data_IF_730981808506
#
_entry.id   IF_730981808506
#
_cell.length_a   1.000
_cell.length_b   1.000
_cell.length_c   1.000
_cell.angle_alpha   90.00
_cell.angle_beta   90.00
_cell.angle_gamma   90.00
#
_symmetry.space_group_name_H-M   'P 1'
#
loop_
_entity.id
_entity.type
_entity.pdbx_description
1 polymer ?
#
# COMPACT_ATOMS: atom_id res chain seq x y z
N UNK A 1 6.76 8.29 -1.09
CA UNK A 1 6.38 8.44 0.23
C UNK A 1 6.25 8.84 1.65
N UNK A 2 6.21 9.11 2.30
CA UNK A 2 6.69 8.61 3.58
C UNK A 2 5.38 7.98 4.52
N UNK A 3 4.31 7.89 3.68
CA UNK A 3 3.18 7.35 4.26
C UNK A 3 2.48 6.94 2.96
N UNK A 4 1.32 5.91 3.09
CA UNK A 4 0.43 5.74 2.14
C UNK A 4 -0.05 6.98 1.70
N UNK A 5 -0.60 7.16 0.19
CA UNK A 5 -1.35 8.10 -0.22
C UNK A 5 -2.73 8.60 0.81
N UNK A 6 -3.16 9.47 1.05
CA UNK A 6 -4.25 9.83 1.44
C UNK A 6 -5.95 9.90 0.96
N UNK A 7 -6.72 10.40 1.23
CA UNK A 7 -7.91 10.42 0.86
C UNK A 7 -7.91 11.95 0.57
N UNK A 8 -7.49 12.90 1.29
CA UNK A 8 -7.15 13.62 0.83
C UNK A 8 -6.10 14.09 -0.51
N UNK A 9 -5.44 13.29 -0.89
CA UNK A 9 -4.25 13.47 -1.57
C UNK A 9 -5.01 13.11 -2.87
N UNK A 10 -5.58 12.09 -2.89
CA UNK A 10 -6.18 11.36 -3.99
C UNK A 10 -8.09 12.26 -4.28
N UNK A 11 -8.54 13.34 -3.29
CA UNK A 11 -9.22 14.12 -3.38
C UNK A 11 -9.01 15.01 -4.15
N UNK A 12 -7.56 15.98 -4.32
CA UNK A 12 -7.32 16.65 -5.46
C UNK A 12 -7.25 16.56 -6.96
N UNK A 13 -6.62 14.60 -6.61
CA UNK A 13 -6.47 14.40 -8.21
C UNK A 13 -8.08 14.18 -8.98
N UNK A 14 -8.76 13.56 -8.22
CA UNK A 14 -10.08 13.66 -8.77
C UNK A 14 -10.87 14.72 -9.26
N UNK A 15 -10.70 15.95 -8.49
CA UNK A 15 -11.04 17.38 -8.75
C UNK A 15 -10.56 17.89 -9.66
N UNK A 16 -9.02 17.62 -9.97
CA UNK A 16 -8.28 18.05 -10.82
C UNK A 16 -8.72 17.10 -12.78
N UNK A 17 -8.38 16.27 -12.33
CA UNK A 17 -8.72 15.44 -13.55
C UNK A 17 -10.38 15.45 -14.00
N UNK A 18 -11.40 15.36 -13.13
CA UNK A 18 -12.47 15.08 -13.18
C UNK A 18 -12.90 13.63 -13.29
N UNK A 19 -12.06 12.77 -12.73
CA UNK A 19 -12.23 11.62 -12.59
C UNK A 19 -13.56 10.60 -12.27
N UNK A 20 -14.08 10.17 -13.61
CA UNK A 20 -15.60 9.45 -13.09
C UNK A 20 -15.28 8.44 -11.80
N UNK A 21 -14.21 7.25 -12.21
CA UNK A 21 -14.15 6.10 -11.39
C UNK A 21 -13.58 6.74 -10.09
N UNK A 22 -14.48 6.63 -9.24
CA UNK A 22 -13.68 7.34 -7.23
C UNK A 22 -13.94 5.93 -6.50
N UNK A 23 -13.50 6.06 -5.43
CA UNK A 23 -13.43 5.23 -4.33
C UNK A 23 -15.23 5.50 -4.30
N UNK A 24 -15.35 3.85 -4.17
CA UNK A 24 -16.99 3.45 -3.73
C UNK A 24 -17.54 3.99 -2.07
N UNK A 25 -17.01 4.26 -1.09
CA UNK A 25 -17.23 4.52 0.18
C UNK A 25 -17.21 5.88 -0.53
N UNK A 26 -16.85 6.78 -1.09
CA UNK A 26 -16.93 8.35 -0.90
C UNK A 26 -18.71 8.40 -1.15
N UNK A 27 -19.03 9.50 -0.83
CA UNK A 27 -20.16 10.51 -0.86
C UNK A 27 -20.45 11.55 -1.42
N UNK A 28 -21.21 11.47 -2.64
CA UNK A 28 -20.89 12.93 -3.65
C UNK A 28 -19.96 13.40 -3.99
N UNK A 29 -19.09 12.36 -4.52
CA UNK A 29 -17.80 12.77 -5.21
C UNK A 29 -16.47 12.85 -4.20
N UNK A 30 -16.81 12.81 -2.38
CA UNK A 30 -15.48 12.84 -1.50
C UNK A 30 -15.82 12.13 -0.36
N UNK A 31 -14.43 11.38 0.12
CA UNK A 31 -14.66 11.32 1.21
C UNK A 31 -15.37 11.56 2.55
N UNK A 32 -15.87 11.05 3.46
CA UNK A 32 -16.42 11.49 4.39
C UNK A 32 -15.78 12.17 5.33
N UNK A 33 -16.51 13.39 5.87
CA UNK A 33 -15.76 14.34 6.94
C UNK A 33 -15.07 13.80 8.05
N UNK A 34 -13.75 13.73 8.70
CA UNK A 34 -12.76 13.15 9.42
C UNK A 34 -12.01 12.01 8.67
N UNK A 35 -12.29 11.55 7.49
CA UNK A 35 -11.80 10.57 6.89
C UNK A 35 -10.16 10.89 5.42
N UNK A 36 -10.11 12.20 5.90
CA UNK A 36 -9.39 13.09 4.83
C UNK A 36 -7.63 12.43 4.80
N UNK A 37 -7.42 11.85 6.06
CA UNK A 37 -6.02 11.33 6.55
C UNK A 37 -5.83 9.80 6.51
N UNK A 38 -7.14 9.39 6.07
CA UNK A 38 -7.03 7.74 6.02
C UNK A 38 -6.20 7.73 4.76
N UNK A 39 -5.76 6.36 4.64
CA UNK A 39 -5.56 5.91 3.40
C UNK A 39 -6.51 5.94 2.19
N UNK A 40 -6.25 6.39 1.06
CA UNK A 40 -6.73 5.87 -0.35
C UNK A 40 -7.09 4.52 -0.47
N UNK A 41 -8.08 3.76 -0.54
CA UNK A 41 -8.69 2.44 -0.63
C UNK A 41 -9.87 2.13 -1.70
N UNK A 42 -10.04 1.44 -1.91
CA UNK A 42 -11.13 0.74 -3.45
C UNK A 42 -10.52 1.47 -4.53
N UNK A 43 -9.57 1.20 -4.52
CA UNK A 43 -8.62 1.72 -6.02
C UNK A 43 -7.68 0.57 -6.55
N UNK A 44 -7.82 0.60 -7.42
CA UNK A 44 -7.41 -0.29 -8.94
C UNK A 44 -5.79 0.06 -9.01
N UNK A 45 -4.92 -0.51 -9.47
CA UNK A 45 -3.50 -0.41 -9.94
C UNK A 45 -3.57 -0.05 -11.14
N UNK A 46 -4.72 0.84 -11.62
CA UNK A 46 -4.54 1.88 -13.11
C UNK A 46 -4.78 2.92 -12.35
N UNK A 47 -6.14 2.76 -11.50
CA UNK A 47 -6.37 4.04 -10.80
C UNK A 47 -4.80 4.41 -9.88
N UNK A 48 -4.03 4.18 -9.65
CA UNK A 48 -2.86 4.13 -8.86
C UNK A 48 -1.44 4.62 -9.74
N UNK A 49 -1.70 4.08 -10.43
CA UNK A 49 -1.05 4.38 -11.96
C UNK A 49 -1.08 5.86 -12.25
N UNK A 50 -2.34 5.94 -12.76
CA UNK A 50 -3.17 7.49 -13.03
C UNK A 50 -2.81 8.63 -12.30
N UNK A 51 -3.01 8.26 -10.84
CA UNK A 51 -2.64 9.23 -10.01
C UNK A 51 -0.86 9.37 -9.84
N UNK A 52 -0.41 8.10 -9.85
CA UNK A 52 0.74 8.48 -9.87
C UNK A 52 1.71 9.88 -11.49
N UNK A 53 1.02 9.04 -12.46
CA UNK A 53 0.80 10.35 -13.38
C UNK A 53 0.78 11.75 -13.80
N UNK A 54 -0.42 11.73 -12.78
CA UNK A 54 -0.72 12.78 -12.41
C UNK A 54 -0.04 13.96 -11.60
N UNK A 55 0.36 13.52 -10.45
CA UNK A 55 1.06 13.52 -9.69
C UNK A 55 2.43 14.08 -10.22
N UNK A 56 2.79 13.14 -10.89
CA UNK A 56 4.16 13.88 -11.37
C UNK A 56 4.59 14.83 -12.85
N UNK A 57 3.21 15.33 -13.48
CA UNK A 57 2.59 16.44 -14.18
C UNK A 57 2.24 17.85 -13.03
N UNK A 58 1.52 17.31 -12.15
CA UNK A 58 1.28 18.61 -11.39
C UNK A 58 3.08 18.84 -10.36
N UNK A 59 3.62 17.83 -9.83
CA UNK A 59 5.33 18.51 -9.11
C UNK A 59 6.33 18.44 -9.89
N UNK A 60 6.10 18.12 -11.42
CA UNK A 60 7.75 18.27 -12.29
C UNK A 60 8.72 17.23 -12.51
N UNK A 61 7.67 16.34 -11.25
CA UNK A 61 9.39 15.12 -11.14
C UNK A 61 8.15 13.97 -11.28
N UNK A 62 8.93 12.60 -11.77
CA UNK A 62 8.82 11.33 -11.72
C UNK A 62 8.36 10.57 -10.92
N UNK A 63 7.30 10.45 -10.28
CA UNK A 63 6.84 9.47 -9.75
C UNK A 63 5.88 7.85 -10.40
N UNK A 64 5.86 7.33 -9.87
CA UNK A 64 5.42 5.60 -9.87
C UNK A 64 5.45 5.32 -8.54
N UNK A 65 4.49 3.93 -8.82
CA UNK A 65 4.36 2.98 -7.62
C UNK A 65 5.89 2.25 -7.65
N UNK A 66 6.42 1.33 -6.08
CA UNK A 66 7.59 1.08 -5.83
C UNK A 66 7.48 -0.26 -6.81
N UNK A 67 8.04 -1.15 -7.15
CA UNK A 67 8.68 -2.23 -7.12
C UNK A 67 8.46 -2.86 -5.81
N UNK A 68 8.13 -4.37 -5.61
CA UNK A 68 8.11 -5.45 -4.54
C UNK A 68 9.87 -5.32 -3.88
N UNK A 69 10.28 -4.97 -4.90
CA UNK A 69 11.80 -5.23 -4.19
C UNK A 69 12.29 -3.99 -3.41
N UNK A 70 11.66 -2.68 -4.25
CA UNK A 70 11.92 -1.44 -3.42
C UNK A 70 11.29 -1.06 -2.30
N UNK A 71 10.13 -1.86 -2.17
CA UNK A 71 9.34 -1.71 -1.43
C UNK A 71 9.55 -2.60 0.21
N UNK A 72 10.15 -3.71 -0.32
CA UNK A 72 11.10 -4.37 0.46
C UNK A 72 12.01 -4.08 1.12
N UNK A 73 13.09 -3.14 0.08
CA UNK A 73 14.04 -2.68 1.14
C UNK A 73 13.82 -1.58 1.76
N UNK A 74 13.02 -0.89 1.68
CA UNK A 74 12.41 0.21 2.34
C UNK A 74 11.69 -0.50 3.83
N UNK A 75 10.66 -1.32 3.94
CA UNK A 75 10.32 -2.05 5.26
C UNK A 75 11.54 -2.93 5.83
N UNK A 76 12.73 -3.08 5.47
CA UNK A 76 13.92 -3.76 5.95
C UNK A 76 15.32 -3.05 6.23
N UNK A 77 14.85 -1.55 6.12
CA UNK A 77 15.92 -0.78 5.86
C UNK A 77 17.23 -1.14 5.41
N UNK A 78 17.09 -1.48 4.74
CA UNK A 78 18.20 -2.24 3.40
C UNK A 78 18.78 -3.32 4.35
N UNK A 79 18.30 -4.06 5.35
CA UNK A 79 18.43 -5.00 5.90
C UNK A 79 18.29 -6.80 5.78
N UNK A 80 19.46 -7.23 5.22
CA UNK A 80 18.93 -8.98 4.99
C UNK A 80 18.30 -9.76 6.31
N UNK A 81 18.26 -8.87 7.15
CA UNK A 81 17.80 -9.95 9.23
C UNK A 81 16.88 -9.18 9.52
N UNK A 82 16.48 -7.63 8.90
CA UNK A 82 15.45 -7.03 9.47
C UNK A 82 13.69 -7.73 8.81
N UNK A 83 12.39 -7.92 10.04
CA UNK A 83 11.34 -8.58 9.32
C UNK A 83 10.52 -7.44 9.40
N UNK A 84 10.62 -6.29 9.91
CA UNK A 84 9.96 -4.94 9.93
C UNK A 84 10.80 -3.91 10.08
N UNK A 85 10.26 -2.78 9.27
CA UNK A 85 10.50 -1.44 9.18
C UNK A 85 11.18 -0.85 11.18
N UNK A 86 10.95 -1.66 12.37
CA UNK A 86 11.28 -1.31 13.18
C UNK A 86 12.43 -2.60 14.03
N UNK A 87 12.80 -3.82 12.92
CA UNK A 87 13.94 -5.09 13.30
C UNK A 87 13.42 -6.00 12.78
N UNK A 88 14.31 -6.96 13.82
CA UNK A 88 13.59 -8.10 13.49
C UNK A 88 12.49 -9.32 14.15
N UNK A 89 11.96 -8.09 15.30
CA UNK A 89 10.94 -9.13 15.92
C UNK A 89 9.48 -8.08 15.75
N UNK A 90 8.51 -8.57 15.92
CA UNK A 90 7.64 -8.18 15.79
C UNK A 90 6.79 -7.23 16.82
N UNK A 91 6.05 -5.99 17.03
CA UNK A 91 5.95 -4.90 17.78
C UNK A 91 4.27 -4.68 17.46
N UNK A 92 3.31 -5.21 17.96
CA UNK A 92 1.99 -5.25 17.74
C UNK A 92 2.00 -3.42 17.68
N UNK A 93 2.34 -2.50 18.76
CA UNK A 93 2.32 -0.95 18.53
C UNK A 93 2.91 -0.65 17.59
N UNK A 94 3.18 -1.06 16.87
CA UNK A 94 4.13 -0.84 15.77
C UNK A 94 3.84 -0.94 14.25
N UNK A 95 2.06 -1.61 14.61
CA UNK A 95 1.36 -1.56 13.11
C UNK A 95 0.39 -1.28 13.87
N UNK A 96 -0.90 -0.71 12.39
CA UNK A 96 -2.24 -0.39 12.83
C UNK A 96 -3.24 -2.19 12.54
N UNK A 97 -3.21 -2.36 13.96
CA UNK A 97 -3.84 -4.13 13.57
C UNK A 97 -5.37 -4.05 13.99
N UNK A 98 -5.78 -5.04 14.46
CA UNK A 98 -7.02 -5.27 15.32
C UNK A 98 -7.91 -4.59 14.98
N UNK A 99 -8.15 -4.15 13.92
CA UNK A 99 -9.22 -2.70 13.60
C UNK A 99 -10.54 -3.26 13.93
N UNK A 100 -11.12 -2.87 14.49
CA UNK A 100 -12.83 -3.46 14.31
C UNK A 100 -13.14 -3.19 12.69
N UNK A 101 -14.13 -3.68 11.98
CA UNK A 101 -14.32 -3.39 10.27
C UNK A 101 -13.47 -3.82 9.64
N UNK A 102 -11.77 -3.91 9.92
CA UNK A 102 -10.99 -3.91 8.96
C UNK A 102 -10.77 -2.25 8.54
N UNK A 103 -11.64 -1.41 9.15
CA UNK A 103 -11.14 0.00 9.06
C UNK A 103 -9.78 0.36 9.28
N UNK A 104 -9.18 1.36 8.05
CA UNK A 104 -7.40 1.53 8.11
C UNK A 104 -7.84 2.92 9.59
N UNK A 105 -6.54 3.40 9.84
CA UNK A 105 -6.36 4.81 11.25
C UNK A 105 -5.75 5.16 10.00
N UNK A 106 -6.27 6.54 10.13
CA UNK A 106 -4.94 8.03 9.86
C UNK A 106 -3.75 7.56 9.27
N UNK A 107 -3.15 7.85 8.23
CA UNK A 107 -1.63 7.62 7.65
C UNK A 107 -0.67 8.36 9.35
N UNK A 108 -0.04 7.54 9.13
CA UNK A 108 1.32 7.99 10.57
C UNK A 108 0.71 7.91 11.90
N UNK A 109 -0.52 6.90 12.11
CA UNK A 109 -0.87 6.80 13.42
C UNK A 109 0.11 6.32 14.30
N UNK A 110 0.71 4.49 13.56
CA UNK A 110 1.75 4.02 14.54
C UNK A 110 3.42 4.27 14.24
N UNK A 111 3.90 4.32 15.22
CA UNK A 111 4.85 5.09 16.18
C UNK A 111 6.48 4.75 15.75
N UNK A 112 6.12 3.63 14.91
CA UNK A 112 7.83 2.65 14.08
C UNK A 112 8.17 3.35 12.93
N UNK A 113 8.38 3.89 12.69
CA UNK A 113 9.12 4.41 10.97
C UNK A 113 10.13 4.22 10.79
N UNK A 114 10.50 3.24 9.57
CA UNK A 114 11.88 2.70 9.37
C UNK A 114 13.17 3.84 9.36
N UNK A 115 14.41 3.66 9.15
CA UNK A 115 15.91 4.36 9.66
C UNK A 115 15.54 6.00 8.65
N UNK A 116 14.42 5.86 7.29
CA UNK A 116 14.02 7.11 6.56
C UNK A 116 12.97 7.42 6.67
N UNK A 117 12.19 7.75 8.04
CA UNK A 117 10.98 8.11 8.19
C UNK A 117 9.75 7.54 7.53
N UNK A 118 10.06 6.62 6.62
CA UNK A 118 9.07 5.55 6.07
C UNK A 118 8.15 5.02 7.50
N UNK A 119 6.50 5.29 7.37
CA UNK A 119 5.91 5.21 8.28
C UNK A 119 5.01 3.64 7.23
N UNK A 120 3.88 3.33 7.96
CA UNK A 120 2.75 2.55 8.04
C UNK A 120 3.25 1.33 6.85
N UNK A 121 4.39 0.78 6.80
CA UNK A 121 5.33 -0.24 5.59
C UNK A 121 4.20 -1.68 6.53
N UNK A 122 4.01 -1.65 7.29
CA UNK A 122 3.21 -3.13 8.11
C UNK A 122 1.59 -2.55 8.46
N UNK A 123 0.74 -3.50 8.61
CA UNK A 123 -0.44 -2.94 8.91
C UNK A 123 -1.05 -1.86 8.41
N UNK A 124 -2.37 -1.75 8.98
CA UNK A 124 -2.86 -0.49 8.38
C UNK A 124 -4.01 -0.51 6.70
N UNK A 125 -3.32 -0.52 5.59
CA UNK A 125 -3.43 -0.78 4.47
C UNK A 125 -2.34 -1.87 3.36
N UNK A 126 -2.95 -3.03 2.59
CA UNK A 126 -1.93 -3.46 1.79
C UNK A 126 -1.57 -2.18 0.21
N UNK A 127 -0.76 -2.67 0.06
CA UNK A 127 -0.14 -1.40 -1.01
C UNK A 127 -0.01 -1.95 -2.15
N UNK A 128 -0.37 -1.60 -3.25
CA UNK A 128 -0.24 -1.64 -4.76
C UNK A 128 1.24 -1.77 -4.95
N UNK A 129 2.38 -2.67 -5.69
CA UNK A 129 3.69 -2.15 -6.57
C UNK A 129 3.27 -2.82 -7.68
N UNK A 130 4.41 -2.29 -8.64
CA UNK A 130 4.47 -2.38 -9.93
C UNK A 130 4.80 -3.62 -10.47
N UNK A 131 5.07 -4.44 -9.60
CA UNK A 131 5.94 -5.93 -9.78
C UNK A 131 4.62 -6.76 -10.48
N UNK A 132 4.79 -7.21 -11.27
CA UNK A 132 3.49 -8.47 -11.53
C UNK A 132 4.41 -9.52 -11.29
N UNK A 133 3.44 -10.63 -11.24
CA UNK A 133 3.26 -12.00 -10.45
C UNK A 133 4.24 -12.90 -10.57
N UNK A 134 5.27 -12.75 -9.76
CA UNK A 134 6.63 -14.07 -10.04
C UNK A 134 6.53 -14.92 -9.03
N UNK A 135 7.81 -15.81 -9.26
CA UNK A 135 8.32 -17.33 -8.52
C UNK A 135 9.63 -16.26 -8.44
N UNK A 136 10.05 -16.62 -7.03
CA UNK A 136 11.77 -16.15 -7.04
C UNK A 136 12.88 -17.03 -7.51
N UNK A 137 13.85 -16.23 -7.91
CA UNK A 137 14.96 -17.39 -9.18
C UNK A 137 15.44 -18.60 -8.14
N UNK A 138 15.26 -19.54 -8.80
CA UNK A 138 15.45 -20.97 -8.44
C UNK A 138 14.17 -21.75 -7.57
N UNK A 139 13.12 -21.19 -7.44
CA UNK A 139 11.58 -21.93 -7.92
C UNK A 139 11.78 -23.29 -8.56
N UNK A 140 10.97 -24.22 -8.49
CA UNK A 140 10.64 -25.32 -8.84
C UNK A 140 9.05 -24.58 -9.64
N UNK A 141 8.23 -23.47 -9.19
CA UNK A 141 7.18 -23.62 -9.24
C UNK A 141 7.09 -22.70 -10.60
N UNK A 142 6.14 -22.50 -11.14
CA UNK A 142 5.92 -21.95 -12.46
C UNK A 142 4.52 -20.85 -11.85
N UNK A 143 4.37 -19.59 -12.18
CA UNK A 143 3.53 -18.71 -12.13
C UNK A 143 1.89 -19.55 -13.44
N UNK A 144 1.21 -19.60 -12.79
CA UNK A 144 -0.26 -20.30 -13.04
C UNK A 144 -0.56 -19.04 -14.14
N UNK A 145 -1.36 -19.66 -15.57
CA UNK A 145 -1.79 -18.83 -16.46
C UNK A 145 -2.63 -17.79 -16.05
N UNK A 146 -3.49 -17.06 -15.96
CA UNK A 146 -4.32 -15.84 -15.95
C UNK A 146 -4.91 -15.05 -16.80
N UNK A 147 -5.89 -14.94 -16.59
CA UNK A 147 -6.96 -14.42 -17.64
C UNK A 147 -6.78 -12.52 -17.73
N UNK A 148 -6.20 -12.04 -16.43
CA UNK A 148 -5.51 -11.02 -16.37
C UNK A 148 -4.39 -10.55 -15.90
N UNK A 149 -3.72 -9.68 -15.90
CA UNK A 149 -2.15 -9.63 -15.12
C UNK A 149 -2.47 -9.29 -13.15
N UNK A 150 -1.71 -10.22 -12.78
CA UNK A 150 -1.92 -10.18 -11.05
C UNK A 150 -0.68 -9.36 -10.76
N UNK A 151 -0.34 -8.63 -9.59
CA UNK A 151 0.15 -7.63 -9.30
C UNK A 151 0.44 -7.90 -7.47
N UNK A 152 1.64 -7.63 -7.41
CA UNK A 152 1.78 -8.61 -5.96
C UNK A 152 1.74 -6.78 -5.23
N UNK A 153 1.33 -7.38 -3.97
CA UNK A 153 0.95 -6.27 -2.69
C UNK A 153 1.32 -6.60 -1.62
N UNK A 154 2.08 -5.13 -0.66
CA UNK A 154 2.66 -5.40 0.44
C UNK A 154 2.15 -5.19 1.40
N UNK A 155 2.50 -5.32 2.28
CA UNK A 155 2.38 -4.65 4.06
C UNK A 155 1.29 -5.24 4.66
N UNK A 156 0.30 -5.73 4.53
CA UNK A 156 -0.49 -6.46 5.26
C UNK A 156 -1.77 -5.07 5.42
N UNK A 157 -2.70 -5.64 5.89
CA UNK A 157 -3.84 -4.87 6.67
C UNK A 157 -4.53 -4.85 7.88
N UNK A 158 -5.29 -3.41 8.36
CA UNK A 158 -5.96 -3.51 9.64
C UNK A 158 -6.15 -4.50 10.27
N UNK A 159 -7.19 -5.25 9.35
CA UNK A 159 -7.95 -6.73 9.93
C UNK A 159 -7.23 -7.52 10.40
N UNK A 160 -5.99 -7.83 10.48
CA UNK A 160 -4.38 -8.75 11.09
C UNK A 160 -4.42 -8.83 12.49
N UNK A 161 -4.21 -9.71 13.12
CA UNK A 161 -4.12 -10.17 14.54
C UNK A 161 -2.83 -9.71 15.16
N UNK A 162 -2.98 -8.49 16.06
CA UNK A 162 -1.33 -8.71 16.98
C UNK A 162 -1.20 -10.24 17.37
N UNK A 163 -1.73 -10.71 17.67
CA UNK A 163 -1.76 -12.47 18.01
C UNK A 163 -0.21 -13.19 17.22
N UNK A 164 -0.12 -12.78 15.83
CA UNK A 164 1.38 -13.06 15.32
C UNK A 164 0.69 -14.11 14.75
N UNK A 165 -0.29 -14.98 14.42
CA UNK A 165 -0.57 -16.39 13.61
C UNK A 165 -0.51 -16.12 12.13
N UNK A 166 -0.54 -14.56 11.78
CA UNK A 166 -0.52 -14.38 9.84
C UNK A 166 0.78 -13.45 10.70
N UNK A 167 2.00 -13.63 10.07
CA UNK A 167 3.41 -13.29 9.86
C UNK A 167 3.06 -12.47 8.47
N UNK A 168 2.91 -11.00 9.23
CA UNK A 168 2.69 -10.20 8.44
C UNK A 168 3.81 -9.19 8.49
N UNK A 169 4.91 -9.80 7.44
CA UNK A 169 5.91 -9.78 7.61
C UNK A 169 6.62 -8.48 6.15
N UNK A 170 7.59 -7.58 6.46
CA UNK A 170 8.21 -6.97 5.12
C UNK A 170 8.46 -7.94 4.20
N UNK A 171 8.53 -9.44 4.28
CA UNK A 171 8.99 -10.18 3.01
C UNK A 171 7.58 -10.86 3.01
N UNK A 172 6.65 -10.90 3.34
CA UNK A 172 5.23 -11.48 2.75
C UNK A 172 4.63 -10.93 1.69
N UNK A 173 4.51 -12.01 0.80
CA UNK A 173 3.88 -11.72 -0.65
C UNK A 173 2.36 -12.07 -0.88
N UNK A 174 1.49 -11.31 -1.40
CA UNK A 174 0.10 -11.62 -1.73
C UNK A 174 0.39 -10.72 -3.11
N UNK A 175 -0.43 -11.52 -4.14
CA UNK A 175 -0.95 -11.44 -5.58
C UNK A 175 -2.28 -11.09 -5.60
N UNK A 176 -2.47 -10.15 -6.49
CA UNK A 176 -3.91 -9.47 -6.94
C UNK A 176 -4.57 -9.71 -8.02
N UNK A 177 -5.41 -10.16 -9.25
CA UNK A 177 -5.69 -9.49 -10.43
C UNK A 177 -5.71 -7.58 -10.23
N UNK A 178 -4.90 -7.32 -11.42
CA UNK A 178 -4.83 -6.06 -11.50
C UNK A 178 -6.33 -4.83 -11.59
N UNK A 179 -7.61 -5.56 -11.79
CA UNK A 179 -9.03 -5.18 -11.43
C UNK A 179 -9.28 -4.79 -9.89
N UNK A 180 -8.76 -5.28 -9.12
CA UNK A 180 -8.93 -5.51 -7.79
C UNK A 180 -8.97 -4.11 -6.88
N UNK A 181 -10.14 -4.01 -6.23
CA UNK A 181 -10.74 -2.33 -5.80
C UNK A 181 -10.95 -3.24 -4.22
N UNK A 182 -10.45 -3.08 -2.91
CA UNK A 182 -10.52 -3.99 -1.81
C UNK A 182 -10.64 -2.84 -0.57
N UNK A 183 -11.12 -2.72 0.11
CA UNK A 183 -11.45 -1.81 1.45
C UNK A 183 -9.75 -1.53 2.67
N UNK A 184 -9.23 -3.01 2.02
CA UNK A 184 -7.79 -3.11 2.49
C UNK A 184 -6.60 -2.81 1.95
N UNK A 185 -6.98 -2.33 0.44
CA UNK A 185 -5.65 -2.21 -0.04
C UNK A 185 -5.99 -0.35 -0.78
N UNK A 186 -4.70 0.16 -0.58
CA UNK A 186 -4.38 1.16 -1.31
C UNK A 186 -2.68 1.38 -1.65
N UNK A 187 -2.01 2.25 -1.46
CA UNK A 187 -0.77 2.74 -2.28
C UNK A 187 -0.07 3.80 -1.10
N UNK A 188 1.34 3.35 -1.54
CA UNK A 188 2.16 5.05 -1.60
C UNK A 188 3.50 4.95 -2.90
N UNK A 189 3.71 6.04 -3.26
CA UNK A 189 4.62 6.24 -4.16
C UNK A 189 5.84 6.35 -4.16
N UNK A 190 7.34 6.29 -4.80
CA UNK A 190 8.20 5.99 -5.11
C UNK A 190 8.51 7.39 -6.18
N UNK A 191 9.69 8.23 -5.92
CA UNK A 191 10.26 9.14 -6.95
C UNK A 191 11.98 8.64 -7.75
N UNK A 192 11.71 9.04 -8.59
CA UNK A 192 13.04 8.66 -9.53
C UNK A 192 14.34 9.65 -8.86
#
# INVERSE_FOLDING_TARGET
DKTEVTNLEYLAFVEATKKQEIPGHWVNGRPLPGQEKLPVTLVSYDDAVEFAKWRSERDGVTYRLPTEIEWEYAARNGAANDLYPWGDKFQARCAVLDQPNNDPKPVGTASCPNEWGVMDLIGNVFEWTSTEVSVYPGSSLAVKPVEEPHYMIRGGGAFYKSTGDDRITATFRQEVPRSTKSPGLGFRLVRN
#
